data_IF_424211576723
#
_entry.id   IF_424211576723
#
_cell.length_a   1.000
_cell.length_b   1.000
_cell.length_c   1.000
_cell.angle_alpha   90.00
_cell.angle_beta   90.00
_cell.angle_gamma   90.00
#
_symmetry.space_group_name_H-M   'P 1'
#
loop_
_entity.id
_entity.type
_entity.pdbx_description
1 polymer ?
#
# COMPACT_ATOMS: atom_id res chain seq x y z
N UNK A 1 11.06 -2.49 -13.09
CA UNK A 1 12.87 -3.28 -13.78
C UNK A 1 12.39 -4.11 -14.97
N UNK A 2 12.69 -4.37 -15.74
CA UNK A 2 12.10 -5.24 -16.91
C UNK A 2 13.35 -5.69 -17.18
N UNK A 3 13.44 -7.06 -17.72
CA UNK A 3 14.87 -7.49 -18.32
C UNK A 3 14.56 -7.82 -19.58
N UNK A 4 15.65 -6.95 -20.50
CA UNK A 4 15.25 -7.00 -22.09
C UNK A 4 14.85 -8.04 -22.51
N UNK A 5 15.84 -9.53 -22.15
CA UNK A 5 16.06 -10.71 -23.13
C UNK A 5 14.24 -11.35 -22.55
N UNK A 6 13.55 -11.15 -21.57
CA UNK A 6 12.52 -12.02 -21.24
C UNK A 6 11.29 -10.81 -21.19
N UNK A 7 10.28 -10.27 -21.79
CA UNK A 7 9.40 -9.74 -22.03
C UNK A 7 8.65 -9.67 -20.10
N UNK A 8 8.34 -11.25 -19.81
CA UNK A 8 7.73 -11.69 -18.38
C UNK A 8 8.55 -11.57 -17.24
N UNK A 9 9.71 -10.94 -17.07
CA UNK A 9 10.57 -11.20 -16.50
C UNK A 9 10.33 -9.28 -15.78
N UNK A 10 9.59 -9.09 -15.02
CA UNK A 10 9.20 -8.00 -13.79
C UNK A 10 9.40 -8.05 -12.85
N UNK A 11 10.26 -7.28 -12.37
CA UNK A 11 10.63 -6.67 -10.91
C UNK A 11 9.88 -5.28 -10.67
N UNK A 12 8.79 -5.28 -9.62
CA UNK A 12 8.20 -4.13 -8.87
C UNK A 12 8.51 -3.56 -7.78
N UNK A 13 8.94 -2.24 -7.53
CA UNK A 13 9.08 -1.70 -6.08
C UNK A 13 8.38 -0.39 -5.76
N UNK A 14 8.14 -0.38 -4.47
CA UNK A 14 7.60 1.22 -4.21
C UNK A 14 8.27 1.63 -3.18
N UNK A 15 9.29 2.77 -2.98
CA UNK A 15 10.12 3.06 -1.94
C UNK A 15 8.94 3.54 -0.96
N UNK A 16 9.27 3.03 0.53
CA UNK A 16 8.06 3.73 1.52
C UNK A 16 9.39 4.21 2.34
N UNK A 17 9.26 5.61 3.12
CA UNK A 17 10.18 6.55 3.08
C UNK A 17 9.97 6.39 4.93
N UNK A 18 8.73 6.01 5.52
CA UNK A 18 8.97 5.96 6.94
C UNK A 18 8.29 4.14 6.93
N UNK A 19 8.91 3.63 8.22
CA UNK A 19 8.69 2.06 8.68
C UNK A 19 6.79 1.86 8.84
N UNK A 20 5.82 2.69 8.77
CA UNK A 20 4.45 2.05 8.49
C UNK A 20 4.26 1.52 6.80
N UNK A 21 4.44 -0.05 6.78
CA UNK A 21 3.84 -0.88 5.60
C UNK A 21 3.69 -2.05 5.58
N UNK A 22 2.76 -2.69 4.91
CA UNK A 22 2.41 -3.61 4.74
C UNK A 22 2.32 -4.15 3.78
N UNK A 23 2.13 -5.72 3.66
CA UNK A 23 1.94 -6.45 2.18
C UNK A 23 0.59 -6.86 2.31
N UNK A 24 -0.16 -6.50 1.36
CA UNK A 24 -1.88 -7.44 1.58
C UNK A 24 -1.67 -8.92 1.13
N UNK A 25 -2.58 -9.33 2.18
CA UNK A 25 -2.13 -10.57 2.64
C UNK A 25 -3.05 -11.46 1.12
N UNK A 26 -2.83 -12.72 0.66
CA UNK A 26 -4.05 -13.48 -0.39
C UNK A 26 -5.52 -13.64 -0.03
N UNK A 27 -5.71 -12.74 1.38
CA UNK A 27 -7.47 -12.67 1.62
C UNK A 27 -7.91 -10.54 0.90
N UNK A 28 -6.99 -10.57 0.84
CA UNK A 28 -7.30 -8.45 0.47
C UNK A 28 -6.88 -8.04 1.90
N UNK A 29 -6.40 -8.87 3.01
CA UNK A 29 -6.75 -7.77 4.40
C UNK A 29 -5.09 -7.42 4.56
N UNK A 30 -4.94 -6.43 5.09
CA UNK A 30 -3.73 -5.77 5.39
C UNK A 30 -3.93 -5.38 6.95
N UNK A 31 -1.96 -4.91 7.59
CA UNK A 31 -2.65 -4.05 8.90
C UNK A 31 -1.48 -3.34 9.09
N UNK A 32 -1.66 -2.74 9.65
CA UNK A 32 -0.53 -2.01 10.11
C UNK A 32 -0.29 -1.64 11.71
N UNK A 33 0.51 -2.29 12.48
CA UNK A 33 0.51 -2.05 14.04
C UNK A 33 1.23 -0.46 14.62
N UNK A 34 1.32 -0.64 15.27
CA UNK A 34 2.23 0.83 16.00
C UNK A 34 1.98 2.29 15.44
N UNK A 35 0.69 2.61 14.53
CA UNK A 35 0.80 3.85 14.33
C UNK A 35 0.61 5.06 14.93
N UNK A 36 1.02 6.05 15.50
CA UNK A 36 1.03 6.93 15.97
C UNK A 36 -0.46 7.96 16.00
N UNK A 37 -0.91 8.60 17.00
CA UNK A 37 -2.04 9.08 16.57
C UNK A 37 -1.65 10.08 15.63
N UNK A 38 -2.47 10.38 14.47
CA UNK A 38 -2.32 11.58 13.85
C UNK A 38 -3.29 11.23 12.62
N UNK A 39 -2.82 12.34 11.61
CA UNK A 39 -3.76 11.89 10.54
C UNK A 39 -2.65 12.02 9.30
N UNK A 40 -2.94 10.60 8.67
CA UNK A 40 -2.13 10.04 7.12
C UNK A 40 -2.31 10.39 6.31
N UNK A 41 -1.73 10.06 5.15
CA UNK A 41 -2.44 9.90 4.10
C UNK A 41 -1.81 8.50 3.80
N UNK A 42 -2.78 7.39 3.72
CA UNK A 42 -2.34 5.75 3.35
C UNK A 42 -2.52 5.61 1.87
N UNK A 43 -1.68 5.12 1.19
CA UNK A 43 -1.31 5.00 -0.25
C UNK A 43 -1.57 2.93 0.00
N UNK A 44 -2.01 2.59 -1.44
CA UNK A 44 -2.32 1.40 -1.72
C UNK A 44 -1.60 1.57 -3.26
N UNK A 45 -0.96 0.48 -3.22
CA UNK A 45 -0.18 0.39 -4.71
C UNK A 45 -0.43 -1.07 -4.77
N UNK A 46 -0.19 -1.32 -6.11
CA UNK A 46 -0.43 -2.70 -6.54
C UNK A 46 0.10 -2.40 -8.27
N UNK A 47 1.51 -3.26 -8.72
CA UNK A 47 2.40 -3.33 -10.05
C UNK A 47 1.07 -3.40 -11.47
N UNK A 48 0.40 -4.06 -11.54
CA UNK A 48 0.04 -4.75 -12.48
C UNK A 48 -2.09 -4.05 -12.08
N UNK A 49 -2.10 -3.61 -11.10
CA UNK A 49 -3.70 -3.07 -10.77
C UNK A 49 -3.68 -1.71 -11.15
N UNK A 50 -4.74 -0.81 -11.55
CA UNK A 50 -4.76 0.79 -11.67
C UNK A 50 -3.77 1.14 -12.72
N UNK A 51 -3.28 0.61 -13.91
CA UNK A 51 -2.23 0.81 -13.99
C UNK A 51 -0.74 1.33 -13.64
N UNK A 52 -0.61 0.57 -12.20
CA UNK A 52 -0.04 0.84 -11.76
C UNK A 52 0.33 2.26 -11.02
N UNK A 53 -1.06 2.59 -10.91
CA UNK A 53 -1.38 4.04 -9.78
C UNK A 53 -1.52 3.80 -8.69
N UNK A 54 -1.04 4.49 -7.79
CA UNK A 54 -0.98 4.56 -6.21
C UNK A 54 -2.70 5.27 -5.94
N UNK A 55 -3.32 4.42 -4.87
CA UNK A 55 -4.46 4.80 -4.42
C UNK A 55 -4.28 5.56 -3.21
N UNK A 56 -5.09 6.87 -3.17
CA UNK A 56 -4.39 7.39 -1.69
C UNK A 56 -5.75 7.76 -0.80
N UNK A 57 -5.88 7.78 0.11
CA UNK A 57 -6.83 7.56 1.29
C UNK A 57 -6.30 8.30 2.53
N UNK A 58 -6.71 9.64 2.89
CA UNK A 58 -7.02 10.29 3.95
C UNK A 58 -7.13 9.41 5.35
N UNK A 59 -6.47 9.20 6.45
CA UNK A 59 -6.94 8.45 7.64
C UNK A 59 -7.16 9.25 8.25
N UNK A 60 -7.54 9.09 9.65
CA UNK A 60 -7.00 9.80 10.99
C UNK A 60 -6.94 8.68 12.25
N UNK A 61 -5.54 8.27 12.67
CA UNK A 61 -5.84 7.74 13.69
C UNK A 61 -5.69 8.11 15.22
N UNK A 62 -6.58 7.48 15.64
CA UNK A 62 -7.02 8.42 17.04
C UNK A 62 -5.75 7.45 17.92
N UNK A 63 -6.05 7.91 19.41
CA UNK A 63 -5.10 7.55 20.30
C UNK A 63 -5.34 6.35 20.83
N UNK A 64 -4.69 4.72 21.32
CA UNK A 64 -5.03 3.75 21.02
C UNK A 64 -6.09 3.06 20.38
N UNK A 65 -6.56 3.88 19.18
CA UNK A 65 -7.66 3.21 18.48
C UNK A 65 -7.59 2.51 17.14
N UNK A 66 -8.20 1.78 16.35
CA UNK A 66 -7.47 1.32 15.04
C UNK A 66 -8.42 2.03 14.05
N UNK A 67 -7.46 2.34 12.79
CA UNK A 67 -8.48 3.20 11.70
C UNK A 67 -8.86 1.83 10.83
N UNK A 68 -9.96 2.30 9.72
CA UNK A 68 -10.21 1.37 8.54
C UNK A 68 -10.26 1.79 7.13
N UNK A 69 -9.25 1.53 6.27
CA UNK A 69 -9.85 1.45 4.89
C UNK A 69 -9.89 0.38 4.16
N UNK A 70 -10.39 0.81 3.05
CA UNK A 70 -11.15 -0.22 2.09
C UNK A 70 -10.33 0.60 0.77
N UNK A 71 -9.76 0.23 0.21
CA UNK A 71 -8.70 0.25 -1.46
C UNK A 71 -9.63 -0.05 -2.11
N UNK A 72 -10.01 0.28 -3.42
CA UNK A 72 -11.06 -0.87 -5.03
C UNK A 72 -10.06 -0.20 -6.08
N UNK A 73 -8.93 -1.73 -6.77
CA UNK A 73 -8.32 -1.31 -7.61
C UNK A 73 -9.37 -1.45 -8.73
N UNK A 74 -9.57 -0.66 -9.97
CA UNK A 74 -9.86 -0.72 -11.42
C UNK A 74 -9.05 -1.09 -12.50
#
# INVERSE_FOLDING_TARGET
MQCDQHEFMQVWALPVTNPYYAVVGVDGKFEIKDVPAGKYKLVAWHPALNKGKPIEQEIEVKDGASASAKFEFK
#
